data_IF_683653301688
#
_entry.id   IF_683653301688
#
_cell.length_a   1.000
_cell.length_b   1.000
_cell.length_c   1.000
_cell.angle_alpha   90.00
_cell.angle_beta   90.00
_cell.angle_gamma   90.00
#
_symmetry.space_group_name_H-M   'P 1'
#
loop_
_entity.id
_entity.type
_entity.pdbx_description
1 polymer ?
#
# COMPACT_ATOMS: atom_id res chain seq x y z
N UNK A 1 -12.81 -20.57 10.75
CA UNK A 1 -11.09 -20.36 10.68
C UNK A 1 -10.62 -21.65 10.32
N UNK A 2 -9.81 -21.23 9.14
CA UNK A 2 -9.37 -22.57 8.32
C UNK A 2 -8.28 -23.04 8.72
N UNK A 3 -8.27 -24.48 8.97
CA UNK A 3 -6.99 -25.42 10.27
C UNK A 3 -5.59 -25.17 9.33
N UNK A 4 -6.01 -25.30 7.94
CA UNK A 4 -4.71 -25.33 7.17
C UNK A 4 -3.99 -23.96 6.73
N UNK A 5 -4.29 -22.37 7.25
CA UNK A 5 -4.33 -21.48 7.47
C UNK A 5 -3.26 -21.06 8.57
N UNK A 6 -3.88 -21.80 9.99
CA UNK A 6 -3.22 -21.74 10.91
C UNK A 6 -1.84 -22.71 11.33
N UNK A 7 -2.11 -23.92 10.57
CA UNK A 7 -1.14 -24.68 10.53
C UNK A 7 0.57 -23.97 10.03
N UNK A 8 0.08 -23.29 8.71
CA UNK A 8 0.87 -23.06 7.74
C UNK A 8 1.82 -21.05 8.84
N UNK A 9 0.56 -20.59 9.39
CA UNK A 9 1.20 -20.07 9.94
C UNK A 9 1.60 -19.84 11.70
N UNK A 10 1.51 -21.13 12.03
CA UNK A 10 2.60 -21.65 13.27
C UNK A 10 3.63 -22.15 13.01
N UNK A 11 3.65 -22.93 11.79
CA UNK A 11 4.76 -23.12 11.21
C UNK A 11 6.13 -22.03 10.39
N UNK A 12 5.40 -20.89 10.05
CA UNK A 12 6.06 -19.63 9.50
C UNK A 12 6.06 -18.62 10.59
N UNK A 13 5.90 -19.01 11.74
CA UNK A 13 5.64 -18.44 12.88
C UNK A 13 6.80 -18.86 14.41
N UNK A 14 7.15 -20.11 14.01
CA UNK A 14 7.86 -20.97 14.69
C UNK A 14 8.91 -20.49 14.97
N UNK A 15 9.21 -20.29 16.67
CA UNK A 15 10.54 -19.72 17.37
C UNK A 15 11.40 -20.52 17.28
N UNK A 16 11.78 -21.45 16.87
CA UNK A 16 13.02 -22.38 16.31
C UNK A 16 14.07 -21.71 15.05
N UNK A 17 13.04 -20.61 14.38
CA UNK A 17 13.37 -20.39 12.72
C UNK A 17 14.56 -19.14 13.40
N UNK A 18 15.65 -19.50 12.41
CA UNK A 18 17.02 -18.51 12.53
C UNK A 18 16.60 -17.46 11.51
N UNK A 19 15.69 -18.10 10.52
CA UNK A 19 15.39 -17.26 9.24
C UNK A 19 14.39 -17.41 8.84
N UNK A 20 13.41 -16.42 8.34
CA UNK A 20 12.39 -16.48 7.93
C UNK A 20 11.96 -17.05 7.13
N UNK A 21 10.94 -18.51 7.78
CA UNK A 21 10.34 -19.07 6.80
C UNK A 21 9.51 -18.54 5.41
N UNK A 22 10.11 -17.84 4.49
CA UNK A 22 9.56 -17.53 3.10
C UNK A 22 8.26 -18.30 2.21
N UNK A 23 8.78 -19.81 2.12
CA UNK A 23 8.10 -20.59 1.66
C UNK A 23 6.85 -20.56 2.57
N UNK A 24 6.44 -20.99 3.27
CA UNK A 24 5.30 -20.86 4.61
C UNK A 24 4.55 -19.77 4.34
N UNK A 25 5.47 -18.27 4.66
CA UNK A 25 5.08 -17.11 4.39
C UNK A 25 4.08 -16.86 2.86
N UNK A 26 4.75 -17.08 2.29
CA UNK A 26 3.87 -17.23 0.51
C UNK A 26 2.62 -18.33 0.63
N UNK A 27 2.63 -19.33 1.45
CA UNK A 27 1.68 -20.25 0.79
C UNK A 27 0.39 -19.48 1.91
N UNK A 28 0.97 -18.71 3.04
CA UNK A 28 -0.53 -18.18 3.72
C UNK A 28 -0.71 -16.99 2.73
N UNK A 29 0.08 -15.94 1.73
CA UNK A 29 -0.33 -15.42 0.99
C UNK A 29 -1.12 -15.84 -0.08
N UNK A 30 -0.76 -17.11 -0.23
CA UNK A 30 -1.75 -17.83 -1.59
C UNK A 30 -2.63 -18.14 -1.02
N UNK A 31 -3.37 -18.61 -0.17
CA UNK A 31 -4.59 -19.23 0.40
C UNK A 31 -5.17 -17.41 1.30
N UNK A 32 -4.47 -16.38 0.93
CA UNK A 32 -5.61 -15.55 1.15
C UNK A 32 -6.15 -15.27 -0.05
N UNK A 33 -4.90 -14.80 -1.18
CA UNK A 33 -5.32 -14.75 -2.36
C UNK A 33 -6.25 -15.25 -3.19
N UNK A 34 -6.29 -17.10 -3.26
CA UNK A 34 -6.93 -17.26 -3.52
C UNK A 34 -8.28 -17.69 -2.92
N UNK A 35 -8.56 -17.15 -2.03
CA UNK A 35 -9.60 -16.52 -1.06
C UNK A 35 -10.05 -18.15 -0.23
N UNK A 36 -9.28 -18.89 0.12
CA UNK A 36 -9.38 -20.24 1.01
C UNK A 36 -9.44 -19.50 1.95
N UNK A 37 -8.81 -18.55 2.49
CA UNK A 37 -9.37 -17.95 4.08
C UNK A 37 -9.67 -16.50 4.00
N UNK A 38 -11.03 -16.23 4.71
CA UNK A 38 -11.09 -15.08 4.93
C UNK A 38 -10.17 -13.72 5.19
N UNK A 39 -10.41 -12.96 4.69
CA UNK A 39 -9.10 -11.55 5.38
C UNK A 39 -9.28 -11.83 6.91
N UNK A 40 -10.90 -11.18 6.99
CA UNK A 40 -10.73 -10.83 8.74
C UNK A 40 -10.19 -12.33 9.52
N UNK A 41 -10.40 -13.25 8.97
CA UNK A 41 -9.88 -15.07 10.10
C UNK A 41 -8.74 -14.53 9.93
N UNK A 42 -7.73 -14.56 8.71
CA UNK A 42 -6.48 -14.41 8.40
C UNK A 42 -5.75 -13.28 9.16
N UNK A 43 -6.37 -12.00 9.16
CA UNK A 43 -5.85 -10.66 10.03
C UNK A 43 -5.85 -11.32 11.62
N UNK A 44 -6.52 -12.02 12.16
CA UNK A 44 -7.41 -12.41 13.66
C UNK A 44 -6.35 -13.36 14.17
N UNK A 45 -5.83 -14.49 13.08
CA UNK A 45 -4.80 -15.17 13.76
C UNK A 45 -3.46 -15.05 13.38
N UNK A 46 -3.37 -14.17 12.50
CA UNK A 46 -1.54 -12.87 12.74
C UNK A 46 -1.49 -12.27 13.84
N UNK A 47 -2.63 -11.18 14.29
CA UNK A 47 -2.55 -10.44 15.47
C UNK A 47 -2.45 -11.47 16.54
N UNK A 48 -3.01 -12.82 16.89
CA UNK A 48 -2.84 -13.41 17.89
C UNK A 48 -1.42 -14.02 17.62
N UNK A 49 -0.50 -14.30 16.94
CA UNK A 49 0.84 -14.81 16.51
C UNK A 49 1.87 -12.98 17.14
N UNK A 50 1.78 -11.65 16.60
CA UNK A 50 2.34 -10.93 17.13
C UNK A 50 2.05 -10.73 18.45
N UNK A 51 0.90 -10.89 19.10
CA UNK A 51 1.01 -10.85 20.84
C UNK A 51 1.79 -11.94 21.46
N UNK A 52 2.52 -12.72 20.70
CA UNK A 52 2.84 -13.70 21.33
C UNK A 52 3.86 -12.91 21.70
N UNK A 53 4.23 -13.95 23.47
CA UNK A 53 5.17 -13.37 24.65
C UNK A 53 6.42 -13.45 24.08
N UNK A 54 6.66 -14.51 23.13
CA UNK A 54 8.55 -14.61 22.88
C UNK A 54 8.09 -13.50 21.30
N UNK A 55 9.11 -13.04 21.58
CA UNK A 55 9.55 -12.00 20.96
C UNK A 55 10.19 -12.41 19.10
N UNK A 56 10.30 -13.63 19.13
CA UNK A 56 10.88 -13.98 17.31
C UNK A 56 9.40 -14.55 17.17
N UNK A 57 8.43 -15.57 17.49
CA UNK A 57 7.39 -15.51 16.72
C UNK A 57 6.51 -14.18 16.90
N UNK A 58 6.83 -13.16 17.33
CA UNK A 58 6.07 -12.09 17.16
C UNK A 58 6.29 -10.88 15.69
N UNK A 59 7.95 -11.14 15.99
CA UNK A 59 8.45 -10.95 14.86
C UNK A 59 8.09 -11.75 13.42
N UNK A 60 8.38 -12.53 13.54
CA UNK A 60 7.72 -13.41 12.26
C UNK A 60 6.76 -13.05 11.70
N UNK A 61 5.09 -13.05 12.70
CA UNK A 61 4.31 -12.99 12.75
C UNK A 61 4.01 -11.03 11.88
N UNK A 62 5.07 -10.13 12.50
CA UNK A 62 4.81 -8.98 11.30
C UNK A 62 5.25 -8.82 10.28
N UNK A 63 5.98 -10.11 10.08
CA UNK A 63 6.88 -10.70 8.87
C UNK A 63 5.81 -11.06 7.70
N UNK A 64 4.80 -12.09 8.53
CA UNK A 64 3.91 -12.54 7.59
C UNK A 64 2.40 -11.49 7.34
N UNK A 65 2.37 -10.45 8.07
CA UNK A 65 1.97 -9.39 8.14
C UNK A 65 2.49 -8.62 7.18
N UNK A 66 3.17 -7.88 6.77
CA UNK A 66 4.16 -7.17 5.67
C UNK A 66 4.05 -8.39 4.43
N UNK A 67 4.23 -9.03 4.40
CA UNK A 67 3.79 -10.24 2.81
C UNK A 67 2.60 -9.83 2.52
N UNK A 68 1.40 -9.91 3.68
CA UNK A 68 -0.13 -9.92 3.23
C UNK A 68 -0.13 -8.49 2.80
N UNK A 69 -0.31 -7.88 3.50
CA UNK A 69 -0.47 -6.23 3.41
C UNK A 69 0.48 -5.81 1.55
N UNK A 70 1.47 -6.71 1.40
CA UNK A 70 2.36 -6.05 -0.21
C UNK A 70 1.35 -7.24 -1.36
N UNK A 71 0.95 -8.13 -0.81
CA UNK A 71 0.56 -9.27 -1.87
C UNK A 71 -0.79 -9.49 -1.89
N UNK A 72 -1.83 -9.22 -0.95
CA UNK A 72 -2.87 -9.67 -0.91
C UNK A 72 -4.83 -8.64 -1.11
N UNK A 73 -4.29 -7.19 -1.61
CA UNK A 73 -4.43 -6.31 -2.32
C UNK A 73 -5.27 -5.34 -1.30
N UNK A 74 -6.19 -4.27 -1.56
CA UNK A 74 -7.10 -3.42 -1.47
C UNK A 74 -7.76 -3.89 -0.27
N UNK A 75 -8.42 -5.20 0.06
CA UNK A 75 -9.65 -5.91 0.64
C UNK A 75 -8.74 -6.30 2.20
N UNK A 76 -7.50 -6.68 2.25
CA UNK A 76 -6.34 -6.92 3.26
C UNK A 76 -6.17 -5.30 3.65
N UNK A 77 -5.58 -4.50 2.84
CA UNK A 77 -5.49 -3.32 3.35
C UNK A 77 -6.07 -2.37 4.08
N UNK A 78 -7.86 -2.33 3.42
CA UNK A 78 -8.93 -1.85 4.18
C UNK A 78 -9.22 -2.80 5.63
N UNK A 79 -8.25 -3.92 5.76
CA UNK A 79 -8.91 -4.34 7.36
C UNK A 79 -7.96 -3.86 8.12
N UNK A 80 -6.89 -3.56 8.04
CA UNK A 80 -5.54 -3.01 8.69
C UNK A 80 -5.65 -1.53 8.60
N UNK A 81 -6.15 -0.83 7.64
CA UNK A 81 -6.25 0.52 7.93
C UNK A 81 -7.65 1.18 8.73
N UNK A 82 -7.72 0.41 9.23
CA UNK A 82 -8.49 0.72 10.64
C UNK A 82 -8.34 1.85 11.66
N UNK A 83 -9.09 1.80 12.56
CA UNK A 83 -8.58 2.60 14.07
C UNK A 83 -8.36 1.73 15.23
N UNK A 84 -8.80 0.63 14.45
CA UNK A 84 -9.13 -0.59 15.48
C UNK A 84 -7.58 -1.15 15.48
N UNK A 85 -7.09 -1.79 14.60
CA UNK A 85 -5.94 -1.88 14.19
C UNK A 85 -4.61 -1.00 14.26
N UNK A 86 -4.72 0.15 13.85
CA UNK A 86 -3.61 1.13 14.40
C UNK A 86 -3.12 1.34 16.15
N UNK A 87 -4.63 1.67 16.63
CA UNK A 87 -4.46 1.76 17.86
C UNK A 87 -3.75 0.34 18.52
N UNK A 88 -3.92 -0.56 18.04
CA UNK A 88 -3.93 -2.17 18.63
C UNK A 88 -2.19 -1.80 18.22
N UNK A 89 -1.48 -1.81 17.07
CA UNK A 89 -0.16 -1.74 17.12
C UNK A 89 0.37 -0.50 17.73
N UNK A 90 0.14 0.50 17.95
CA UNK A 90 0.30 1.59 18.02
C UNK A 90 0.68 1.07 20.45
N UNK A 91 -0.33 0.60 20.33
CA UNK A 91 -0.26 0.14 21.99
C UNK A 91 0.76 -0.73 22.43
N UNK A 92 1.57 -1.78 20.96
CA UNK A 92 2.99 -2.55 21.34
C UNK A 92 3.66 -2.08 20.95
N UNK A 93 4.06 -0.83 20.14
CA UNK A 93 4.69 0.08 20.27
C UNK A 93 5.36 0.75 21.48
N UNK A 94 4.29 1.14 22.46
CA UNK A 94 4.77 1.52 23.70
C UNK A 94 5.03 0.87 24.62
N UNK A 95 3.81 -0.20 25.26
CA UNK A 95 3.89 -1.53 25.74
C UNK A 95 5.50 -2.25 25.42
N UNK A 96 5.57 -2.76 24.42
CA UNK A 96 6.54 -3.78 23.91
C UNK A 96 8.00 -3.74 24.67
N UNK A 97 8.94 -4.13 25.38
CA UNK A 97 10.15 -4.12 25.70
C UNK A 97 10.78 -4.15 24.86
N UNK A 98 10.85 -4.84 23.61
CA UNK A 98 11.64 -5.66 22.87
C UNK A 98 11.83 -4.97 21.59
N UNK A 99 13.11 -4.33 21.60
CA UNK A 99 13.44 -3.71 20.38
C UNK A 99 13.56 -4.13 19.21
N UNK A 100 13.36 -5.30 18.60
CA UNK A 100 13.35 -5.94 17.53
C UNK A 100 11.82 -5.79 16.98
N UNK A 101 10.69 -6.00 17.74
CA UNK A 101 9.78 -6.25 17.56
C UNK A 101 8.97 -4.54 16.99
N UNK A 102 9.41 -3.64 18.19
CA UNK A 102 9.29 -2.59 18.22
C UNK A 102 9.43 -1.98 17.01
N UNK A 103 11.03 -1.97 16.53
CA UNK A 103 11.62 -1.50 15.11
C UNK A 103 10.77 -2.40 13.54
N UNK A 104 10.32 -3.21 14.03
CA UNK A 104 9.49 -3.86 12.85
C UNK A 104 8.09 -3.46 12.69
N UNK A 105 7.60 -2.77 13.77
CA UNK A 105 6.04 -2.19 13.48
C UNK A 105 6.19 -0.51 12.95
N UNK A 106 7.27 -0.54 13.65
CA UNK A 106 7.93 1.40 12.87
C UNK A 106 8.18 1.22 11.70
N UNK A 107 8.66 0.17 11.07
CA UNK A 107 9.07 -0.02 9.90
C UNK A 107 8.31 -0.12 8.74
N UNK A 108 7.48 -0.59 9.27
CA UNK A 108 6.09 -1.23 9.09
C UNK A 108 4.75 -0.14 8.40
N UNK A 109 4.92 0.68 9.35
CA UNK A 109 3.75 2.05 9.55
C UNK A 109 4.55 2.81 9.07
N UNK A 110 5.56 3.33 8.70
CA UNK A 110 6.60 4.18 8.16
C UNK A 110 6.51 3.97 6.43
N UNK A 111 6.93 2.61 6.11
CA UNK A 111 6.28 1.86 4.77
C UNK A 111 4.79 2.03 4.18
N UNK A 112 3.88 1.84 5.30
CA UNK A 112 2.35 2.25 4.63
C UNK A 112 2.43 3.41 4.71
N UNK A 113 2.50 4.50 5.48
CA UNK A 113 2.48 5.95 5.20
C UNK A 113 2.75 6.14 3.97
N UNK A 114 3.83 5.82 3.80
CA UNK A 114 4.87 6.28 2.45
C UNK A 114 3.71 5.54 1.37
N UNK A 115 3.47 3.93 1.51
CA UNK A 115 2.76 4.18 0.42
C UNK A 115 1.12 4.16 0.11
N UNK A 116 0.47 4.38 1.19
CA UNK A 116 -0.85 4.90 1.32
C UNK A 116 -0.66 6.58 0.79
N UNK A 117 0.10 7.66 0.43
CA UNK A 117 0.27 8.41 0.93
C UNK A 117 -1.13 9.23 -0.47
N UNK A 118 -1.93 9.86 0.19
CA UNK A 118 -2.73 10.74 -0.65
C UNK A 118 -4.12 10.04 -0.33
N UNK A 119 -4.34 8.85 -0.09
CA UNK A 119 -5.15 7.86 -0.07
C UNK A 119 -6.34 8.07 0.98
N UNK A 120 -7.30 8.97 0.85
CA UNK A 120 -7.65 9.28 2.19
C UNK A 120 -8.53 8.13 3.17
N UNK A 121 -9.37 6.82 2.17
CA UNK A 121 -9.74 5.85 3.14
C UNK A 121 -8.14 5.62 3.80
N UNK A 122 -7.08 5.48 3.96
CA UNK A 122 -5.86 5.12 4.68
C UNK A 122 -5.39 6.35 5.64
N UNK A 123 -5.86 7.07 5.72
CA UNK A 123 -5.68 8.46 6.27
C UNK A 123 -5.23 8.45 7.65
N UNK A 124 -5.57 7.00 8.34
CA UNK A 124 -5.17 6.89 9.99
C UNK A 124 -4.33 6.23 9.93
N UNK A 125 -3.22 5.58 9.13
CA UNK A 125 -1.85 4.92 8.91
C UNK A 125 -0.81 6.63 9.21
N UNK A 126 -1.49 7.57 8.06
CA UNK A 126 -0.89 8.55 8.38
C UNK A 126 -0.79 9.43 9.47
N UNK A 127 -2.17 9.64 10.42
CA UNK A 127 -2.49 9.76 11.37
C UNK A 127 -1.52 9.10 12.56
N UNK A 128 -1.74 8.05 12.29
CA UNK A 128 -0.56 7.14 13.38
C UNK A 128 0.96 7.00 13.45
N UNK A 129 1.26 7.49 12.35
CA UNK A 129 2.85 7.51 12.04
C UNK A 129 3.24 8.91 12.70
N UNK A 130 1.87 10.06 12.28
CA UNK A 130 2.68 11.35 12.93
C UNK A 130 2.39 11.49 14.81
N UNK A 131 1.54 10.75 14.89
CA UNK A 131 1.26 10.70 16.34
C UNK A 131 2.48 9.86 17.33
N UNK A 132 2.90 8.53 16.36
CA UNK A 132 4.24 8.02 17.23
C UNK A 132 5.65 9.08 17.06
N UNK A 133 5.49 9.36 15.70
CA UNK A 133 6.80 10.50 15.79
C UNK A 133 6.36 12.26 16.72
N UNK A 134 5.24 12.35 17.45
CA UNK A 134 5.04 13.19 18.13
C UNK A 134 5.56 12.83 19.92
N UNK A 135 5.60 11.51 19.90
CA UNK A 135 5.69 10.52 21.28
C UNK A 135 6.91 10.67 21.17
N UNK A 136 8.00 10.65 20.29
CA UNK A 136 9.42 10.57 20.31
C UNK A 136 10.13 9.67 19.61
N UNK A 137 8.77 8.42 19.02
CA UNK A 137 9.55 7.35 18.49
C UNK A 137 10.48 7.86 17.35
N UNK A 138 11.48 7.30 17.15
CA UNK A 138 12.14 7.47 15.87
C UNK A 138 11.80 6.07 14.82
N UNK A 139 11.74 6.47 13.93
CA UNK A 139 11.38 5.72 12.61
C UNK A 139 13.00 5.19 11.97
N UNK A 140 12.83 4.20 10.95
CA UNK A 140 14.04 3.91 10.32
C UNK A 140 13.67 4.13 8.94
N UNK A 141 14.68 4.86 8.49
CA UNK A 141 14.85 5.20 7.06
C UNK A 141 13.94 4.44 5.85
N UNK A 142 12.83 5.11 5.02
CA UNK A 142 12.16 4.22 3.92
C UNK A 142 13.24 4.01 2.98
N UNK A 143 12.83 2.77 2.71
CA UNK A 143 13.85 2.25 0.88
C UNK A 143 12.22 2.19 0.80
N UNK A 144 12.31 3.30 -0.43
CA UNK A 144 11.56 4.06 -1.34
C UNK A 144 10.75 3.11 -2.12
N UNK A 145 12.15 1.72 -2.66
CA UNK A 145 11.65 0.57 -3.31
C UNK A 145 10.48 -0.77 -2.51
N UNK A 146 10.45 -0.41 -0.97
CA UNK A 146 9.56 -1.21 -0.29
C UNK A 146 8.29 -0.46 -0.04
N UNK A 147 8.25 0.67 -0.45
CA UNK A 147 6.80 1.42 -0.36
C UNK A 147 5.78 1.17 -1.93
N UNK A 148 6.44 0.82 -2.40
CA UNK A 148 6.07 0.96 -3.68
C UNK A 148 5.15 -0.74 -4.21
N UNK A 149 4.50 -1.52 -3.35
CA UNK A 149 4.13 -2.69 -3.81
C UNK A 149 2.43 -2.26 -4.05
N UNK A 150 1.90 -1.04 -4.28
CA UNK A 150 0.37 -0.54 -4.25
C UNK A 150 0.26 -0.37 -5.39
N UNK A 151 1.44 -0.21 -6.79
CA UNK A 151 1.55 0.48 -8.27
C UNK A 151 0.58 -0.34 -8.44
N UNK A 152 -0.43 0.20 -9.10
CA UNK A 152 -1.47 -0.17 -10.04
C UNK A 152 -0.79 -0.20 -11.75
N UNK A 153 -1.41 -1.68 -12.36
CA UNK A 153 -1.03 -1.02 -13.56
C UNK A 153 -1.74 0.23 -13.96
N UNK A 154 -0.74 0.65 -14.87
CA UNK A 154 -1.13 1.72 -16.07
C UNK A 154 -2.21 0.98 -16.84
N UNK A 155 -3.28 2.46 -17.01
CA UNK A 155 -4.43 2.13 -17.92
C UNK A 155 -4.00 1.59 -19.25
N UNK A 156 -4.46 0.67 -20.12
CA UNK A 156 -4.39 0.45 -21.38
C UNK A 156 -4.66 2.12 -22.24
N UNK A 157 -3.63 1.59 -23.58
CA UNK A 157 -4.17 2.50 -24.24
C UNK A 157 -5.22 3.01 -25.29
N UNK A 158 -6.21 3.13 -25.19
CA UNK A 158 -7.06 3.54 -26.22
C UNK A 158 -7.02 3.83 -27.48
N UNK A 159 -7.26 3.08 -28.58
CA UNK A 159 -7.60 3.62 -30.14
C UNK A 159 -8.02 4.79 -30.44
N UNK A 160 -8.35 4.87 -31.17
CA UNK A 160 -9.69 6.12 -31.87
C UNK A 160 -9.24 7.18 -32.71
N UNK A 161 -9.75 7.72 -33.65
CA UNK A 161 -9.42 8.61 -34.54
C UNK A 161 -9.86 9.95 -34.61
N UNK A 162 -10.40 10.28 -33.09
CA UNK A 162 -10.54 11.48 -32.42
C UNK A 162 -10.14 11.73 -31.49
N UNK A 163 -9.82 12.74 -30.92
CA UNK A 163 -9.44 13.37 -29.89
C UNK A 163 -10.70 13.08 -28.74
N UNK A 164 -10.00 12.29 -27.47
CA UNK A 164 -11.56 11.87 -26.83
C UNK A 164 -12.02 13.22 -26.05
N UNK A 165 -11.45 14.05 -25.85
CA UNK A 165 -12.13 15.34 -25.02
C UNK A 165 -12.78 16.24 -26.21
N UNK A 166 -12.21 17.20 -27.09
CA UNK A 166 -12.97 18.08 -28.11
C UNK A 166 -13.38 17.18 -29.60
N UNK A 167 -13.37 16.04 -29.46
CA UNK A 167 -13.66 14.91 -31.02
C UNK A 167 -12.99 15.78 -32.03
N UNK A 168 -11.80 16.65 -32.22
CA UNK A 168 -11.27 16.92 -33.24
C UNK A 168 -10.65 15.57 -33.86
N UNK A 169 -10.69 15.22 -35.22
CA UNK A 169 -10.42 14.11 -35.92
C UNK A 169 -8.54 14.18 -35.84
N UNK A 170 -7.75 12.60 -35.77
CA UNK A 170 -6.58 12.82 -36.00
C UNK A 170 -6.47 12.97 -37.50
N UNK A 171 -5.13 13.09 -37.42
CA UNK A 171 -4.20 13.26 -39.17
C UNK A 171 -2.75 13.28 -39.13
N UNK A 172 -2.48 14.01 -40.58
CA UNK A 172 -1.67 14.59 -40.35
C UNK A 172 -0.65 15.52 -39.79
N UNK A 173 -1.87 16.44 -39.44
CA UNK A 173 -1.30 17.78 -38.96
C UNK A 173 -2.11 17.44 -37.53
N UNK A 174 -2.89 17.01 -37.16
CA UNK A 174 -3.12 16.62 -35.66
C UNK A 174 -2.93 15.16 -35.24
N UNK A 175 -1.42 15.19 -34.65
CA UNK A 175 -1.21 13.89 -33.94
C UNK A 175 -1.50 13.14 -32.37
N UNK A 176 -1.50 11.62 -32.71
CA UNK A 176 -2.35 10.97 -31.72
C UNK A 176 -1.67 10.96 -30.32
N UNK A 177 -1.82 11.25 -29.23
CA UNK A 177 -1.24 11.31 -27.77
C UNK A 177 -2.26 10.59 -27.08
N UNK A 178 -1.46 10.09 -26.07
CA UNK A 178 -2.09 9.15 -24.98
C UNK A 178 -1.78 10.00 -23.22
N UNK A 179 -3.03 10.22 -22.60
CA UNK A 179 -2.84 10.38 -21.46
C UNK A 179 -2.38 9.55 -20.69
N UNK A 180 -1.60 9.36 -19.73
CA UNK A 180 -0.70 8.22 -18.98
C UNK A 180 -1.75 8.08 -17.47
N UNK A 181 -2.29 8.58 -17.51
CA UNK A 181 -3.11 9.06 -16.16
C UNK A 181 -4.42 8.22 -16.33
N UNK A 182 -5.07 7.74 -17.64
CA UNK A 182 -6.53 7.60 -17.88
C UNK A 182 -6.45 6.69 -19.42
N UNK A 183 -4.94 6.45 -20.00
CA UNK A 183 -5.53 5.78 -21.19
C UNK A 183 -5.62 6.24 -22.33
N UNK A 184 -6.76 7.10 -22.33
CA UNK A 184 -7.70 8.03 -23.17
C UNK A 184 -7.07 8.50 -24.42
N UNK A 185 -7.35 8.83 -25.38
CA UNK A 185 -6.42 9.31 -26.68
C UNK A 185 -7.07 10.42 -26.97
N UNK A 186 -5.70 11.99 -27.49
CA UNK A 186 -6.07 13.30 -27.41
C UNK A 186 -5.26 13.92 -28.61
N UNK A 187 -5.96 14.89 -28.70
CA UNK A 187 -4.80 16.31 -29.33
C UNK A 187 -4.27 16.53 -28.44
N UNK A 188 -2.87 17.24 -28.55
CA UNK A 188 -1.35 17.85 -27.86
C UNK A 188 -2.62 19.14 -27.18
N UNK A 189 -3.04 19.90 -27.58
CA UNK A 189 -3.86 21.09 -27.01
C UNK A 189 -4.66 20.48 -25.52
N UNK A 190 -5.50 19.14 -25.87
CA UNK A 190 -6.22 18.56 -25.00
C UNK A 190 -5.41 17.90 -23.53
N UNK A 191 -4.35 17.71 -23.83
CA UNK A 191 -3.02 16.71 -22.90
C UNK A 191 -1.84 17.52 -22.83
N UNK A 192 -2.02 18.71 -22.90
CA UNK A 192 -0.43 19.93 -22.87
C UNK A 192 0.21 19.56 -21.59
N UNK A 193 -0.40 19.15 -20.88
CA UNK A 193 -0.10 18.88 -19.10
C UNK A 193 0.51 17.73 -18.77
N UNK A 194 1.60 17.92 -17.62
CA UNK A 194 2.47 17.18 -17.45
C UNK A 194 2.94 16.45 -15.31
N UNK A 195 2.46 15.40 -15.01
CA UNK A 195 2.74 14.81 -13.55
C UNK A 195 3.07 13.91 -13.55
N UNK A 196 3.76 13.42 -12.20
CA UNK A 196 4.11 12.16 -11.59
C UNK A 196 3.01 11.50 -10.91
N UNK A 197 2.88 10.20 -11.92
CA UNK A 197 2.15 8.67 -11.62
C UNK A 197 2.49 8.17 -10.42
N UNK A 198 3.12 8.49 -9.23
CA UNK A 198 3.19 7.33 -8.57
C UNK A 198 2.91 5.90 -8.50
N UNK A 199 1.23 5.89 -8.39
CA UNK A 199 0.29 5.04 -8.24
C UNK A 199 0.56 4.23 -9.20
N UNK A 200 1.41 4.31 -10.55
CA UNK A 200 1.60 3.62 -11.66
C UNK A 200 3.07 3.37 -11.86
N UNK A 201 4.02 3.48 -10.53
CA UNK A 201 5.46 3.40 -10.67
C UNK A 201 5.85 4.17 -11.69
N UNK A 202 5.28 5.16 -12.02
CA UNK A 202 6.12 6.75 -12.61
C UNK A 202 6.90 7.36 -11.46
N UNK A 203 7.91 7.98 -12.05
CA UNK A 203 8.49 8.75 -10.75
C UNK A 203 8.72 10.01 -11.72
N UNK A 204 8.48 10.05 -13.44
CA UNK A 204 9.12 11.49 -14.35
C UNK A 204 7.60 12.06 -14.23
N UNK A 205 8.05 13.35 -14.71
CA UNK A 205 6.56 13.94 -15.28
C UNK A 205 6.48 13.27 -16.14
N UNK A 206 5.13 12.80 -16.47
CA UNK A 206 4.67 12.66 -17.69
C UNK A 206 3.01 13.07 -18.55
N UNK A 207 3.04 12.91 -19.29
CA UNK A 207 1.80 13.90 -20.21
C UNK A 207 0.80 13.06 -19.63
N UNK A 208 -0.46 14.12 -19.44
CA UNK A 208 -1.92 13.81 -18.55
C UNK A 208 -2.53 14.62 -19.62
N UNK A 209 -4.02 14.39 -18.97
CA UNK A 209 -5.19 15.32 -19.75
C UNK A 209 -5.44 16.20 -18.83
N UNK A 210 -6.06 17.45 -19.10
CA UNK A 210 -6.17 18.73 -18.22
C UNK A 210 -7.54 17.85 -17.08
N UNK A 211 -7.93 17.02 -17.88
CA UNK A 211 -8.92 16.62 -16.56
C UNK A 211 -8.56 15.62 -15.43
N UNK A 212 -7.63 14.97 -16.08
CA UNK A 212 -6.70 13.64 -14.78
C UNK A 212 -5.25 14.86 -14.43
N UNK A 213 -4.99 16.65 -14.60
CA UNK A 213 -3.80 16.82 -14.03
C UNK A 213 -5.28 17.87 -12.88
N UNK A 214 -6.01 18.52 -13.30
CA UNK A 214 -6.96 19.13 -12.09
C UNK A 214 -7.49 18.55 -10.61
N UNK A 215 -7.84 17.13 -11.22
CA UNK A 215 -7.88 15.93 -10.20
C UNK A 215 -6.99 15.63 -9.82
N UNK A 216 -6.01 15.85 -9.48
CA UNK A 216 -4.89 15.47 -8.64
C UNK A 216 -4.86 16.37 -7.98
N UNK A 217 -4.50 17.95 -8.77
CA UNK A 217 -3.74 19.15 -8.09
C UNK A 217 -4.89 19.54 -7.03
N UNK A 218 -5.79 19.22 -7.00
CA UNK A 218 -7.13 19.26 -6.48
C UNK A 218 -7.18 18.44 -4.81
N UNK A 219 -6.22 17.25 -5.22
CA UNK A 219 -6.19 16.23 -3.86
C UNK A 219 -5.13 16.95 -2.82
N UNK A 220 -4.23 17.36 -3.43
CA UNK A 220 -2.42 17.66 -3.33
C UNK A 220 -2.77 19.78 -2.91
N UNK A 221 -4.15 19.77 -2.79
CA UNK A 221 -4.04 21.51 -2.29
C UNK A 221 -3.91 21.39 -0.36
N UNK A 222 -3.28 21.92 0.28
CA UNK A 222 -3.89 21.79 2.25
C UNK A 222 -4.53 22.65 2.28
N UNK A 223 -5.26 21.77 3.04
CA UNK A 223 -6.62 22.43 3.32
C UNK A 223 -6.59 23.24 4.36
N UNK A 224 -6.38 24.66 3.67
CA UNK A 224 -5.98 25.86 4.60
C UNK A 224 -7.56 25.96 5.48
N UNK A 225 -7.27 25.37 6.66
CA UNK A 225 -8.22 25.81 8.12
C UNK A 225 -8.02 27.50 8.34
N UNK A 226 -9.73 28.15 8.05
CA UNK A 226 -9.76 29.73 8.53
C UNK A 226 -10.32 28.98 10.10
#
# INVERSE_FOLDING_TARGET
MSYRFVKLLDAATDQTLVEPNWEGILECVDLIRGKEVPVKDAIKAIQKRYHNSNPHVAHHALMVLEACVKNCGKKFIAEIATKEFMEDLKSLVISNPQANVRTKILELIQCWTSAFKGISEYKIVEDTHSLLKMNGFEFPPIDEAKAMFLAESAPDWAEGDNCYRCRVEFGVFTRKHHCRACGQIFCDKCSNKQMLLPQFGIEKKVRVCEACFDKKTVQQQPKVNF
#
